data_IF_873968991167
#
_entry.id   IF_873968991167
#
_cell.length_a   1.000
_cell.length_b   1.000
_cell.length_c   1.000
_cell.angle_alpha   90.00
_cell.angle_beta   90.00
_cell.angle_gamma   90.00
#
_symmetry.space_group_name_H-M   'P 1'
#
loop_
_entity.id
_entity.type
_entity.pdbx_description
1 polymer ?
#
# COMPACT_ATOMS: atom_id res chain seq x y z
N UNK A 1 5.56 -15.52 14.99
CA UNK A 1 5.08 -14.66 15.74
C UNK A 1 5.32 -13.34 15.51
N UNK A 2 6.39 -13.13 16.56
CA UNK A 2 6.86 -11.66 15.93
C UNK A 2 7.07 -11.15 14.35
N UNK A 3 7.37 -11.77 13.33
CA UNK A 3 6.93 -11.23 12.19
C UNK A 3 5.59 -11.40 11.61
N UNK A 4 5.06 -12.09 12.05
CA UNK A 4 3.46 -11.59 11.53
C UNK A 4 3.06 -9.98 12.47
N UNK A 5 3.28 -10.09 13.29
CA UNK A 5 2.47 -8.95 14.41
C UNK A 5 3.19 -7.73 13.58
N UNK A 6 4.63 -7.75 12.93
CA UNK A 6 5.36 -6.50 12.44
C UNK A 6 4.91 -6.13 11.27
N UNK A 7 3.93 -7.86 9.91
CA UNK A 7 3.35 -6.92 9.03
C UNK A 7 2.14 -6.63 9.26
N UNK A 8 1.34 -6.93 10.46
CA UNK A 8 -0.11 -6.60 10.23
C UNK A 8 0.22 -5.10 10.59
N UNK A 9 1.20 -4.87 11.45
CA UNK A 9 0.88 -2.97 12.03
C UNK A 9 1.19 -2.40 11.24
N UNK A 10 2.35 -3.20 9.64
CA UNK A 10 2.93 -2.26 8.57
C UNK A 10 1.12 -1.55 7.94
N UNK A 11 0.77 -3.18 7.72
CA UNK A 11 -0.45 -3.03 7.30
C UNK A 11 -1.79 -1.97 7.63
N UNK A 12 -1.77 -1.92 8.99
CA UNK A 12 -2.65 -1.08 9.90
C UNK A 12 -2.02 0.78 9.47
N UNK A 13 -0.86 0.82 9.64
CA UNK A 13 -0.17 2.12 9.42
C UNK A 13 -0.33 2.31 8.19
N UNK A 14 -0.46 1.70 6.83
CA UNK A 14 -0.94 1.82 5.54
C UNK A 14 -2.00 1.85 5.56
N UNK A 15 -2.82 1.50 6.12
CA UNK A 15 -4.21 1.34 6.31
C UNK A 15 -4.89 3.06 6.88
N UNK A 16 -4.46 3.39 8.37
CA UNK A 16 -4.03 4.82 8.57
C UNK A 16 -3.65 6.11 7.38
N UNK A 17 -2.40 5.94 7.05
CA UNK A 17 -1.55 6.76 6.41
C UNK A 17 -1.35 6.47 5.10
N UNK A 18 -1.97 6.21 4.00
CA UNK A 18 -1.32 6.09 2.77
C UNK A 18 -0.02 6.74 2.11
N UNK A 19 -0.05 8.06 2.34
CA UNK A 19 1.36 8.47 2.13
C UNK A 19 2.80 7.91 3.39
N UNK A 20 2.28 7.51 4.22
CA UNK A 20 3.60 7.40 5.51
C UNK A 20 4.39 6.15 5.20
N UNK A 21 3.89 5.08 3.76
CA UNK A 21 4.53 3.86 3.60
C UNK A 21 4.97 4.18 1.53
N UNK A 22 6.06 3.18 1.80
CA UNK A 22 7.06 3.06 0.83
C UNK A 22 6.18 1.72 -0.66
N UNK A 23 5.75 2.74 -1.55
CA UNK A 23 4.82 2.16 -2.28
C UNK A 23 5.64 1.59 -3.43
N UNK A 24 7.11 1.88 -3.50
CA UNK A 24 7.72 1.10 -4.28
C UNK A 24 7.94 -0.02 -3.79
N UNK A 25 8.41 -0.21 -2.42
CA UNK A 25 8.43 -1.78 -1.66
C UNK A 25 7.45 -2.11 -1.53
N UNK A 26 6.55 -1.60 -1.80
CA UNK A 26 4.89 -2.55 -1.56
C UNK A 26 4.50 -3.24 -2.93
N UNK A 27 5.00 -2.58 -4.54
CA UNK A 27 4.87 -3.00 -5.77
C UNK A 27 5.97 -4.10 -5.89
N UNK A 28 7.64 -3.78 -5.61
CA UNK A 28 8.34 -5.16 -5.34
C UNK A 28 7.92 -6.38 -4.76
N UNK A 29 7.66 -6.18 -3.63
CA UNK A 29 6.88 -7.58 -3.04
C UNK A 29 5.57 -8.30 -3.46
N UNK A 30 4.41 -6.88 -4.42
CA UNK A 30 3.82 -7.96 -5.28
C UNK A 30 4.23 -8.20 -6.37
N UNK A 31 5.41 -8.26 -6.85
CA UNK A 31 6.06 -8.84 -8.22
C UNK A 31 6.89 -9.72 -8.09
N UNK A 32 8.10 -10.10 -6.98
CA UNK A 32 8.73 -10.72 -6.45
C UNK A 32 8.56 -12.22 -5.44
N UNK A 33 7.04 -11.51 -4.81
CA UNK A 33 7.34 -12.77 -3.18
C UNK A 33 7.35 -13.76 -4.05
N UNK A 34 7.70 -14.98 -3.27
CA UNK A 34 7.99 -16.76 -3.47
C UNK A 34 6.26 -16.94 -3.73
N UNK A 35 5.99 -16.14 -2.47
CA UNK A 35 4.57 -17.10 -1.93
C UNK A 35 3.18 -16.36 -2.90
N UNK A 36 2.17 -17.43 -3.74
CA UNK A 36 1.20 -16.59 -4.25
C UNK A 36 0.33 -15.91 -3.22
N UNK A 37 0.18 -16.21 -2.24
CA UNK A 37 -1.43 -15.39 -1.66
C UNK A 37 -0.57 -13.92 -1.28
N UNK A 38 0.97 -14.21 -0.69
CA UNK A 38 1.33 -12.59 -0.45
C UNK A 38 1.59 -11.78 -1.65
N UNK A 39 1.87 -12.76 -2.81
CA UNK A 39 1.67 -11.18 -3.90
C UNK A 39 0.57 -10.77 -3.93
N UNK A 40 -0.53 -11.59 -3.83
CA UNK A 40 -2.05 -11.06 -4.29
C UNK A 40 -2.07 -9.81 -3.12
N UNK A 41 -1.48 -10.17 -2.01
CA UNK A 41 -1.69 -9.21 -0.55
C UNK A 41 -1.20 -7.86 -0.98
N UNK A 42 -0.03 -7.91 -1.22
CA UNK A 42 0.83 -6.77 -1.62
C UNK A 42 0.38 -6.05 -3.18
N UNK A 43 -0.30 -6.84 -4.02
CA UNK A 43 -1.20 -6.15 -5.28
C UNK A 43 -2.11 -5.77 -4.71
N UNK A 44 -2.65 -5.96 -3.89
CA UNK A 44 -4.21 -5.59 -3.23
C UNK A 44 -4.00 -3.81 -2.38
N UNK A 45 -2.95 -4.28 -1.73
CA UNK A 45 -1.78 -2.67 -0.79
C UNK A 45 -2.07 -1.88 -1.90
N UNK A 46 -0.60 -2.23 -2.80
CA UNK A 46 -0.44 -1.61 -3.65
C UNK A 46 -1.49 -0.39 -4.82
N UNK A 47 -2.13 -1.45 -4.68
CA UNK A 47 -3.48 -0.61 -5.45
C UNK A 47 -4.03 0.17 -4.65
N UNK A 48 -4.63 -0.13 -3.33
CA UNK A 48 -5.42 0.45 -2.64
C UNK A 48 -4.73 2.07 -1.99
N UNK A 49 -3.27 1.87 -2.14
CA UNK A 49 -2.37 3.02 -1.49
C UNK A 49 -2.14 4.07 -3.03
N UNK A 50 -2.31 3.65 -3.97
CA UNK A 50 -2.70 4.69 -5.19
C UNK A 50 -3.56 5.19 -5.62
N UNK A 51 -5.13 4.37 -4.82
CA UNK A 51 -6.06 5.02 -5.46
C UNK A 51 -6.29 5.62 -3.96
N UNK A 52 -6.12 5.75 -2.75
CA UNK A 52 -6.22 6.79 -1.82
C UNK A 52 -5.43 8.28 -2.01
N UNK A 53 -4.10 7.79 -2.37
CA UNK A 53 -3.35 8.82 -2.78
C UNK A 53 -3.78 10.00 -4.09
N UNK A 54 -4.88 9.06 -5.25
CA UNK A 54 -5.55 9.82 -6.21
C UNK A 54 -6.44 10.50 -5.50
N UNK A 55 -6.96 9.99 -4.90
CA UNK A 55 -8.54 10.70 -4.22
C UNK A 55 -8.32 12.02 -3.41
N UNK A 56 -7.05 12.00 -2.84
CA UNK A 56 -6.54 12.89 -2.28
C UNK A 56 -6.16 13.92 -3.16
N UNK A 57 -5.38 13.42 -3.71
CA UNK A 57 -4.73 14.56 -4.83
C UNK A 57 -5.97 15.83 -5.55
N UNK A 58 -6.51 14.78 -5.90
CA UNK A 58 -7.69 15.28 -6.93
C UNK A 58 -8.82 15.97 -5.29
N UNK A 59 -9.13 15.78 -4.57
CA UNK A 59 -9.64 16.68 -3.45
C UNK A 59 -9.16 17.63 -3.04
N UNK A 60 -7.73 17.79 -2.97
CA UNK A 60 -7.48 18.97 -2.93
C UNK A 60 -7.24 20.06 -3.82
N UNK A 61 -7.70 19.89 -4.98
CA UNK A 61 -8.11 20.79 -5.96
C UNK A 61 -7.03 21.27 -6.84
N UNK A 62 -5.60 20.93 -6.73
CA UNK A 62 -4.67 20.62 -7.31
C UNK A 62 -4.82 20.00 -8.89
N UNK A 63 -5.82 19.82 -9.66
CA UNK A 63 -6.43 18.65 -10.57
C UNK A 63 -7.56 19.43 -10.96
N UNK A 64 -7.99 21.07 -10.76
CA UNK A 64 -8.87 21.26 -11.75
C UNK A 64 -8.63 21.48 -12.93
N UNK A 65 -8.67 20.96 -13.94
CA UNK A 65 -8.18 21.32 -15.68
C UNK A 65 -9.21 22.37 -15.94
#
# INVERSE_FOLDING_TARGET
MAQAIKESKRIEQLLADPWAVDIQAIWEQALHNPDPDKRKLFDALHTYVLDKRQEQIINEKKFVI
#
